data_IF_777406306443
#
_entry.id   IF_777406306443
#
_cell.length_a   1.000
_cell.length_b   1.000
_cell.length_c   1.000
_cell.angle_alpha   90.00
_cell.angle_beta   90.00
_cell.angle_gamma   90.00
#
_symmetry.space_group_name_H-M   'P 1'
#
loop_
_entity.id
_entity.type
_entity.pdbx_description
1 polymer ?
#
# COMPACT_ATOMS: atom_id res chain seq x y z
N UNK A 1 -0.59 -29.97 -16.73
CA UNK A 1 -0.43 -28.96 -17.30
C UNK A 1 0.21 -27.80 -16.21
N UNK A 2 1.39 -28.13 -16.03
CA UNK A 2 2.13 -27.25 -14.49
C UNK A 2 1.99 -25.96 -15.12
N UNK A 3 0.79 -25.26 -13.91
CA UNK A 3 0.69 -23.95 -14.09
C UNK A 3 1.84 -22.94 -13.49
N UNK A 4 2.52 -22.51 -13.96
CA UNK A 4 3.97 -21.50 -14.11
C UNK A 4 2.97 -20.43 -12.42
N UNK A 5 3.43 -20.43 -11.20
CA UNK A 5 3.20 -19.88 -10.06
C UNK A 5 3.45 -18.13 -10.50
N UNK A 6 2.82 -17.32 -11.52
CA UNK A 6 3.17 -16.00 -11.49
C UNK A 6 3.63 -15.19 -10.55
N UNK A 7 4.36 -14.00 -10.54
CA UNK A 7 4.47 -13.22 -9.42
C UNK A 7 3.49 -12.54 -8.98
N UNK A 8 2.55 -13.28 -8.00
CA UNK A 8 1.27 -12.67 -7.87
C UNK A 8 1.47 -11.98 -6.99
N UNK A 9 0.34 -10.78 -6.65
CA UNK A 9 0.19 -9.70 -6.04
C UNK A 9 1.01 -10.14 -4.42
N UNK A 10 1.97 -10.48 -3.62
CA UNK A 10 2.57 -10.98 -2.59
C UNK A 10 1.94 -10.48 -1.44
N UNK A 11 0.64 -9.16 -1.58
CA UNK A 11 -0.13 -9.35 -0.64
C UNK A 11 -1.46 -9.12 -0.40
N UNK A 12 -1.76 -9.24 -1.94
CA UNK A 12 -3.51 -10.08 -2.15
C UNK A 12 -3.81 -8.76 -2.17
N UNK A 13 -3.41 -7.56 -2.36
CA UNK A 13 -4.14 -6.40 -2.68
C UNK A 13 -5.09 -6.17 -3.82
N UNK A 14 -6.14 -5.66 -3.63
CA UNK A 14 -7.26 -6.08 -4.51
C UNK A 14 -7.61 -4.97 -4.78
N UNK A 15 -8.33 -4.36 -5.69
CA UNK A 15 -9.64 -3.03 -6.58
C UNK A 15 -10.14 -3.27 -5.88
N UNK A 16 -10.08 -1.82 -4.67
CA UNK A 16 -11.14 -1.33 -3.99
C UNK A 16 -10.71 -1.47 -1.86
N UNK A 17 -9.54 -2.65 -2.41
CA UNK A 17 -8.96 -2.11 -1.10
C UNK A 17 -7.86 -0.96 -0.66
N UNK A 18 -7.99 -1.03 0.50
CA UNK A 18 -7.09 0.08 1.05
C UNK A 18 -5.26 -0.45 1.26
N UNK A 19 -4.48 0.71 0.78
CA UNK A 19 -3.03 0.05 1.38
C UNK A 19 -2.31 1.73 1.70
N UNK A 20 -1.17 0.93 2.41
CA UNK A 20 -0.70 2.24 2.74
C UNK A 20 0.72 2.10 1.89
N UNK A 21 0.91 3.26 0.94
CA UNK A 21 1.88 3.35 -0.14
C UNK A 21 3.37 3.67 0.81
N UNK A 22 4.32 3.60 -0.16
CA UNK A 22 5.66 3.73 0.57
C UNK A 22 5.70 5.56 0.67
N UNK A 23 4.69 5.98 0.80
CA UNK A 23 5.37 7.39 1.19
C UNK A 23 4.36 7.91 2.29
N UNK A 24 3.62 6.14 3.10
CA UNK A 24 2.27 6.28 4.23
C UNK A 24 1.17 6.65 3.54
N UNK A 25 0.55 7.16 2.44
CA UNK A 25 -0.51 7.34 1.92
C UNK A 25 -1.85 6.40 2.75
N UNK A 26 -2.84 6.54 3.17
CA UNK A 26 -3.67 5.20 3.12
C UNK A 26 -4.65 5.59 1.61
N UNK A 27 -4.35 5.08 0.71
CA UNK A 27 -4.50 4.62 -0.68
C UNK A 27 -5.61 3.82 -1.19
N UNK A 28 -6.51 4.31 -1.83
CA UNK A 28 -7.87 3.35 -2.26
C UNK A 28 -7.67 2.97 -3.71
N UNK A 29 -7.01 1.14 -3.56
CA UNK A 29 -6.83 0.84 -4.90
C UNK A 29 -7.62 1.22 -5.91
N UNK A 30 -7.29 1.26 -7.09
CA UNK A 30 -7.75 1.37 -8.49
C UNK A 30 -7.81 0.16 -9.60
N UNK A 31 -6.74 0.14 -9.38
CA UNK A 31 -5.99 -0.80 -10.55
C UNK A 31 -4.95 -1.80 -10.01
N UNK A 32 -5.09 -3.09 -10.30
CA UNK A 32 -3.71 -4.04 -10.52
C UNK A 32 -3.07 -4.51 -11.71
N UNK A 33 -1.75 -3.81 -11.91
CA UNK A 33 -1.15 -4.57 -13.06
C UNK A 33 -0.16 -5.67 -12.64
N UNK A 34 -0.66 -6.92 -13.09
CA UNK A 34 0.40 -7.53 -12.70
C UNK A 34 1.11 -8.17 -13.96
N UNK A 35 1.13 -6.99 -15.31
CA UNK A 35 2.10 -7.76 -16.02
C UNK A 35 3.48 -6.72 -16.42
N UNK A 36 3.38 -5.95 -15.29
CA UNK A 36 4.51 -4.96 -15.61
C UNK A 36 4.87 -5.52 -14.27
N UNK A 37 4.96 -6.46 -12.97
CA UNK A 37 5.64 -6.70 -11.71
C UNK A 37 4.43 -6.46 -10.78
N UNK A 38 3.47 -6.39 -11.08
CA UNK A 38 2.14 -6.27 -9.47
C UNK A 38 2.70 -4.78 -9.09
N UNK A 39 2.11 -4.04 -10.24
CA UNK A 39 2.08 -2.10 -10.20
C UNK A 39 0.80 -2.25 -9.49
N UNK A 40 0.39 -2.00 -7.76
CA UNK A 40 -1.07 -0.96 -7.52
C UNK A 40 -1.02 0.53 -8.02
N UNK A 41 -2.07 0.61 -8.35
CA UNK A 41 -2.56 2.44 -8.33
C UNK A 41 -3.72 2.51 -7.97
N UNK A 42 -3.91 3.99 -7.20
CA UNK A 42 -5.17 4.83 -6.22
C UNK A 42 -4.90 5.44 -6.46
N UNK A 43 -6.09 6.47 -5.01
CA UNK A 43 -6.24 7.32 -4.87
C UNK A 43 -6.22 7.42 -3.60
N UNK A 44 -5.33 8.84 -3.25
CA UNK A 44 -4.96 9.24 -1.87
C UNK A 44 -6.14 9.28 -1.28
N UNK A 45 -6.47 8.94 -0.13
CA UNK A 45 -7.54 9.31 0.94
C UNK A 45 -7.08 10.95 1.66
N UNK A 46 -5.76 11.02 1.83
CA UNK A 46 -5.64 11.97 2.19
C UNK A 46 -5.71 12.99 1.65
N UNK A 47 -5.48 13.43 0.69
CA UNK A 47 -5.21 14.41 -0.48
C UNK A 47 -5.49 14.41 -1.48
N UNK A 48 -6.36 13.44 -1.94
CA UNK A 48 -7.04 12.75 -3.42
C UNK A 48 -5.99 12.80 -4.52
N UNK A 49 -4.42 13.30 -4.45
CA UNK A 49 -3.68 12.81 -5.39
C UNK A 49 -3.78 11.34 -5.96
N UNK A 50 -3.80 11.64 -7.39
CA UNK A 50 -3.90 10.41 -8.40
C UNK A 50 -2.79 10.44 -9.60
N UNK A 51 -2.41 9.60 -10.28
CA UNK A 51 -2.11 7.98 -9.30
C UNK A 51 -1.00 8.25 -8.38
N UNK A 52 -1.50 7.31 -7.22
CA UNK A 52 -0.47 6.66 -6.33
C UNK A 52 -0.12 5.17 -6.75
N UNK A 53 0.80 5.35 -7.62
CA UNK A 53 1.40 3.89 -7.60
C UNK A 53 2.56 3.74 -6.94
N UNK A 54 2.32 1.80 -6.36
CA UNK A 54 3.24 1.21 -5.84
C UNK A 54 3.53 -0.15 -6.60
N UNK A 55 4.97 -0.15 -6.50
CA UNK A 55 5.44 -1.46 -6.95
C UNK A 55 5.46 -2.78 -5.47
N UNK A 56 4.74 -3.74 -5.86
CA UNK A 56 4.16 -4.86 -4.70
C UNK A 56 5.01 -5.42 -4.18
N UNK A 57 6.36 -5.84 -4.68
CA UNK A 57 7.65 -5.80 -4.69
C UNK A 57 8.76 -5.42 -3.90
N UNK A 58 8.24 -4.01 -4.39
CA UNK A 58 9.97 -3.27 -4.33
C UNK A 58 9.44 -2.19 -3.16
N UNK A 59 7.92 -1.68 -2.97
CA UNK A 59 7.76 -0.78 -1.70
C UNK A 59 7.10 -1.29 -0.87
N UNK A 60 7.01 -2.37 -0.71
CA UNK A 60 6.13 -3.12 0.63
C UNK A 60 4.85 -2.50 1.15
N UNK A 61 3.83 -2.34 0.04
CA UNK A 61 2.74 -2.11 -0.03
C UNK A 61 1.95 -2.29 1.41
N UNK A 62 1.16 -2.06 2.29
CA UNK A 62 0.37 -2.77 3.22
C UNK A 62 -1.08 -3.01 3.43
N UNK A 63 -1.67 -3.56 3.44
CA UNK A 63 -3.17 -3.52 3.41
C UNK A 63 -3.44 -2.71 4.51
N UNK A 64 -4.40 -1.43 4.67
CA UNK A 64 -5.33 -1.07 5.77
C UNK A 64 -6.48 -1.30 5.81
N UNK A 65 -7.05 -1.49 7.15
CA UNK A 65 -8.49 -1.80 7.30
C UNK A 65 -9.57 -0.30 7.13
N UNK A 66 -10.03 -0.52 6.26
CA UNK A 66 -11.24 0.95 6.35
C UNK A 66 -11.71 1.40 7.28
N UNK A 67 -11.89 1.09 8.67
CA UNK A 67 -12.11 1.94 10.03
C UNK A 67 -10.79 2.63 10.18
N UNK A 68 -9.88 2.56 9.89
CA UNK A 68 -8.65 2.82 10.58
C UNK A 68 -8.14 4.31 9.89
N UNK A 69 -8.72 4.55 8.64
CA UNK A 69 -9.00 5.48 7.19
C UNK A 69 -8.82 6.73 8.25
N UNK A 70 -9.80 6.87 8.93
CA UNK A 70 -10.23 7.96 9.65
C UNK A 70 -9.07 8.69 10.71
N UNK A 71 -9.27 7.69 11.77
CA UNK A 71 -8.13 7.83 12.55
C UNK A 71 -6.72 8.45 12.12
N UNK A 72 -5.87 7.61 10.86
CA UNK A 72 -4.95 8.17 9.64
C UNK A 72 -5.05 9.16 9.84
N UNK A 73 -6.36 10.19 8.82
CA UNK A 73 -6.63 11.68 8.42
C UNK A 73 -6.81 12.47 9.07
N UNK A 74 -7.30 12.08 10.27
CA UNK A 74 -6.74 12.73 11.58
C UNK A 74 -5.71 13.35 12.31
N UNK A 75 -5.04 12.61 12.00
CA UNK A 75 -3.58 12.74 12.68
C UNK A 75 -2.32 11.89 11.95
N UNK A 76 -2.45 12.45 10.61
CA UNK A 76 -2.03 11.68 9.46
C UNK A 76 -0.14 11.46 10.00
N UNK A 77 0.06 13.25 10.28
CA UNK A 77 1.75 13.65 11.02
C UNK A 77 2.11 12.46 11.50
N UNK A 78 1.64 11.95 13.10
CA UNK A 78 1.75 11.08 13.73
C UNK A 78 1.83 9.84 13.31
N UNK A 79 0.64 9.33 12.29
CA UNK A 79 1.07 8.05 11.70
C UNK A 79 2.33 7.84 11.17
N UNK A 80 2.57 8.55 10.39
CA UNK A 80 3.68 8.88 9.16
C UNK A 80 5.28 8.74 10.24
N UNK A 81 5.21 9.48 11.40
CA UNK A 81 6.38 9.36 12.35
C UNK A 81 6.32 7.95 13.38
N UNK A 82 4.81 7.04 13.71
CA UNK A 82 4.79 6.06 14.01
C UNK A 82 5.73 4.98 13.14
N UNK A 83 5.05 4.89 11.83
CA UNK A 83 5.62 4.08 10.74
C UNK A 83 6.69 4.20 10.65
N UNK A 84 7.51 5.37 10.56
CA UNK A 84 8.65 5.68 10.09
C UNK A 84 9.74 4.55 11.76
N UNK A 85 9.32 4.89 12.55
CA UNK A 85 9.75 4.08 13.58
C UNK A 85 9.63 2.58 13.98
N UNK A 86 8.50 2.40 13.52
CA UNK A 86 8.52 0.95 13.05
C UNK A 86 9.21 0.23 12.08
N UNK A 87 9.51 0.84 10.93
CA UNK A 87 10.42 0.29 9.70
C UNK A 87 12.20 0.59 10.13
N UNK A 88 12.09 1.85 10.90
CA UNK A 88 13.73 1.53 11.85
C UNK A 88 13.75 0.64 12.91
N UNK A 89 12.70 -0.24 13.67
CA UNK A 89 12.87 -0.88 14.33
C UNK A 89 13.37 -2.34 13.99
N UNK A 90 12.17 -2.87 12.97
CA UNK A 90 12.18 -3.95 12.03
C UNK A 90 13.01 -4.11 11.37
N UNK A 91 13.86 -3.10 10.57
CA UNK A 91 15.46 -3.32 9.96
C UNK A 91 16.28 -3.82 11.16
N UNK A 92 16.34 -4.25 12.18
CA UNK A 92 17.33 -4.61 13.35
C UNK A 92 17.23 -5.67 13.78
N UNK A 93 16.97 -6.67 13.12
CA UNK A 93 16.51 -8.06 13.22
C UNK A 93 16.95 -9.33 12.26
#
# INVERSE_FOLDING_TARGET
MSGTTGPGNPNDIQVGDIYEDCYFHPVLCTAVDEVAGVVLSGISLIDGTFPRCCDALHCGPVRIRVEDVMAIKQDFDGYVLRRKEELRTGDTT
#
